data_IF_473262985730
#
_entry.id   IF_473262985730
#
_cell.length_a   1.000
_cell.length_b   1.000
_cell.length_c   1.000
_cell.angle_alpha   90.00
_cell.angle_beta   90.00
_cell.angle_gamma   90.00
#
_symmetry.space_group_name_H-M   'P 1'
#
loop_
_entity.id
_entity.type
_entity.pdbx_description
1 polymer ?
#
# COMPACT_ATOMS: atom_id res chain seq x y z
N UNK A 1 1.53 19.08 43.56
CA UNK A 1 2.28 17.77 43.13
C UNK A 1 2.52 16.88 44.44
N UNK A 2 1.98 15.99 44.98
CA UNK A 2 2.24 15.00 45.97
C UNK A 2 3.27 14.01 45.71
N UNK A 3 4.61 13.99 46.09
CA UNK A 3 5.91 13.27 45.69
C UNK A 3 5.72 11.97 45.65
N UNK A 4 5.79 11.12 44.56
CA UNK A 4 5.45 9.40 44.85
C UNK A 4 6.23 9.25 46.02
N UNK A 5 5.47 7.98 46.99
CA UNK A 5 6.34 7.08 47.65
C UNK A 5 7.17 6.35 46.93
N UNK A 6 8.30 5.85 47.93
CA UNK A 6 9.13 4.76 47.34
C UNK A 6 8.31 3.46 46.91
N UNK A 7 7.10 3.30 47.39
CA UNK A 7 6.62 2.06 47.13
C UNK A 7 5.92 2.57 45.60
N UNK A 8 5.49 3.65 45.26
CA UNK A 8 4.92 4.32 43.94
C UNK A 8 5.65 3.98 43.23
N UNK A 9 6.82 4.47 42.99
CA UNK A 9 8.28 3.99 42.18
C UNK A 9 8.65 2.68 42.21
N UNK A 10 8.51 2.01 43.03
CA UNK A 10 8.82 0.34 42.73
C UNK A 10 7.79 -0.29 41.48
N UNK A 11 6.10 0.21 42.38
CA UNK A 11 5.40 -0.12 41.90
C UNK A 11 5.29 -0.32 40.05
N UNK A 12 5.91 0.99 39.69
CA UNK A 12 5.91 1.23 38.58
C UNK A 12 7.19 0.67 37.75
N UNK A 13 8.47 0.77 38.54
CA UNK A 13 9.51 -0.18 38.09
C UNK A 13 9.60 -1.65 37.38
N UNK A 14 8.66 -1.92 38.54
CA UNK A 14 8.17 -3.47 38.50
C UNK A 14 7.14 -3.18 37.43
N UNK A 15 6.22 -2.37 37.29
CA UNK A 15 4.90 -2.31 36.02
C UNK A 15 5.67 -2.20 35.11
N UNK A 16 7.07 -1.35 34.65
CA UNK A 16 7.26 -1.25 33.03
C UNK A 16 8.57 -1.98 32.94
N UNK A 17 8.68 -3.14 33.87
CA UNK A 17 9.43 -4.45 33.02
C UNK A 17 8.93 -5.05 32.65
N UNK A 18 7.84 -5.82 33.93
CA UNK A 18 6.82 -6.99 34.12
C UNK A 18 5.94 -7.12 32.46
N UNK A 19 5.21 -5.83 32.18
CA UNK A 19 4.34 -5.66 31.00
C UNK A 19 5.16 -5.78 29.89
N UNK A 20 6.47 -5.10 30.16
CA UNK A 20 6.60 -5.32 28.69
C UNK A 20 7.45 -6.69 28.35
N UNK A 21 7.96 -7.28 29.20
CA UNK A 21 8.70 -8.89 28.85
C UNK A 21 7.12 -10.16 28.42
N UNK A 22 5.90 -9.97 29.50
CA UNK A 22 5.10 -10.65 29.08
C UNK A 22 4.44 -10.16 27.81
N UNK A 23 4.27 -8.70 27.75
CA UNK A 23 4.22 -8.58 25.63
C UNK A 23 4.53 -9.14 24.87
N UNK A 24 5.90 -9.02 25.47
CA UNK A 24 7.12 -9.59 24.39
C UNK A 24 7.20 -11.40 24.20
N UNK A 25 6.75 -12.09 25.40
CA UNK A 25 6.44 -13.51 25.15
C UNK A 25 5.32 -13.80 24.52
N UNK A 26 3.87 -13.14 24.52
CA UNK A 26 2.75 -13.49 24.14
C UNK A 26 3.02 -13.17 22.83
N UNK A 27 3.59 -12.39 22.10
CA UNK A 27 3.49 -11.55 21.09
C UNK A 27 4.79 -12.98 20.08
N UNK A 28 5.67 -13.47 20.66
CA UNK A 28 6.22 -14.41 20.39
C UNK A 28 5.65 -15.82 20.10
N UNK A 29 4.95 -16.11 21.25
CA UNK A 29 4.46 -17.49 20.98
C UNK A 29 2.89 -16.94 20.55
N UNK A 30 2.80 -15.82 19.61
CA UNK A 30 1.59 -15.95 19.35
C UNK A 30 2.26 -15.88 17.57
N UNK A 31 3.31 -15.74 17.57
CA UNK A 31 4.34 -15.51 16.45
C UNK A 31 4.73 -16.98 16.16
N UNK A 32 4.73 -17.98 17.01
CA UNK A 32 4.93 -19.64 16.31
C UNK A 32 3.48 -20.48 16.63
N UNK A 33 1.87 -19.40 16.77
CA UNK A 33 0.95 -20.54 16.67
C UNK A 33 0.06 -20.08 15.77
N UNK A 34 0.50 -19.18 14.80
CA UNK A 34 0.07 -18.39 13.52
C UNK A 34 1.25 -18.85 12.54
N UNK A 35 0.73 -19.48 11.40
CA UNK A 35 1.91 -19.72 10.70
C UNK A 35 1.46 -18.80 9.05
N UNK A 36 2.94 -17.94 8.88
CA UNK A 36 2.62 -17.31 7.67
C UNK A 36 2.49 -15.62 8.08
N UNK A 37 2.71 -14.81 7.21
CA UNK A 37 2.06 -13.69 6.61
C UNK A 37 1.61 -12.70 7.94
N UNK A 38 0.45 -13.35 8.27
CA UNK A 38 -0.98 -13.21 9.86
C UNK A 38 0.05 -12.96 10.54
N UNK A 39 1.40 -14.21 10.89
CA UNK A 39 1.76 -13.93 12.40
C UNK A 39 2.67 -12.86 12.41
N UNK A 40 3.37 -12.28 11.17
CA UNK A 40 4.34 -10.71 11.23
C UNK A 40 2.95 -9.62 11.19
N UNK A 41 2.59 -9.83 10.59
CA UNK A 41 1.14 -8.25 10.94
C UNK A 41 0.69 -8.54 12.85
N UNK A 42 0.39 -9.25 12.87
CA UNK A 42 0.29 -9.61 14.22
C UNK A 42 1.07 -9.63 15.40
N UNK A 43 2.28 -9.63 14.44
CA UNK A 43 3.75 -9.40 15.72
C UNK A 43 3.72 -7.73 15.37
N UNK A 44 3.41 -7.56 14.56
CA UNK A 44 3.96 -5.90 14.39
C UNK A 44 2.68 -4.89 14.98
N UNK A 45 1.82 -4.92 14.75
CA UNK A 45 0.50 -4.83 15.83
C UNK A 45 0.76 -4.72 17.09
N UNK A 46 1.02 -6.07 17.51
CA UNK A 46 1.51 -5.88 19.02
C UNK A 46 2.68 -5.06 19.43
N UNK A 47 3.97 -4.99 18.48
CA UNK A 47 4.96 -4.53 19.26
C UNK A 47 4.75 -2.63 18.45
N UNK A 48 3.97 -2.46 18.00
CA UNK A 48 3.34 -1.29 18.04
C UNK A 48 2.87 -0.42 19.09
N UNK A 49 1.94 -1.30 19.49
CA UNK A 49 1.42 -0.93 20.81
C UNK A 49 2.31 -1.01 21.88
N UNK A 50 3.25 -1.98 22.37
CA UNK A 50 4.18 -2.22 23.22
C UNK A 50 4.78 -1.05 23.08
N UNK A 51 5.23 -0.59 21.64
CA UNK A 51 6.71 1.14 21.70
C UNK A 51 6.17 1.81 21.85
N UNK A 52 4.32 2.62 21.42
CA UNK A 52 3.71 3.24 22.34
C UNK A 52 3.46 2.87 23.74
N UNK A 53 3.02 2.32 24.39
CA UNK A 53 3.03 1.92 26.02
C UNK A 53 4.68 2.71 26.45
N UNK A 54 6.07 1.80 25.99
CA UNK A 54 6.75 2.58 26.70
C UNK A 54 7.45 3.77 26.47
N UNK A 55 6.84 4.50 25.17
CA UNK A 55 7.13 6.16 25.32
C UNK A 55 6.16 6.85 26.09
N UNK A 56 5.06 6.58 26.30
CA UNK A 56 4.12 7.49 26.94
C UNK A 56 4.15 7.13 28.58
N UNK A 57 4.80 5.98 28.61
CA UNK A 57 4.83 5.25 30.20
C UNK A 57 5.58 6.57 30.99
N UNK A 58 6.77 7.31 30.30
CA UNK A 58 7.63 8.36 31.34
C UNK A 58 6.75 9.46 31.03
N UNK A 59 5.74 9.57 30.53
CA UNK A 59 4.97 11.02 30.14
C UNK A 59 3.61 10.84 31.44
N UNK A 60 3.05 9.51 31.36
CA UNK A 60 2.03 9.42 31.63
C UNK A 60 2.64 9.28 33.84
N UNK A 61 3.49 8.80 33.96
CA UNK A 61 4.29 8.69 35.33
C UNK A 61 4.49 9.65 35.90
N UNK A 62 4.71 10.55 34.80
CA UNK A 62 4.98 12.63 35.30
C UNK A 62 4.27 13.17 35.33
N UNK A 63 2.45 12.86 34.97
CA UNK A 63 1.07 13.10 35.31
C UNK A 63 1.06 12.73 36.63
N UNK A 64 1.46 11.30 37.26
CA UNK A 64 0.87 10.51 38.26
C UNK A 64 -0.13 9.62 38.09
N UNK A 65 -0.35 9.02 36.55
CA UNK A 65 -1.11 8.25 36.68
C UNK A 65 -0.80 6.51 37.21
N UNK A 66 -2.00 6.07 37.88
CA UNK A 66 -1.39 4.89 37.85
C UNK A 66 -1.81 3.65 37.19
N UNK A 67 -1.22 2.89 36.95
CA UNK A 67 -0.42 1.95 35.90
C UNK A 67 -1.32 0.87 35.15
N UNK A 68 -2.12 0.82 36.23
CA UNK A 68 -3.59 -0.31 35.09
C UNK A 68 -4.45 0.94 34.93
N UNK A 69 -4.75 2.24 35.05
CA UNK A 69 -5.32 3.04 34.06
C UNK A 69 -4.67 3.79 32.66
N UNK A 70 -3.14 3.45 32.85
CA UNK A 70 -2.72 3.15 31.28
C UNK A 70 -2.82 2.37 30.53
N UNK A 71 -3.22 1.08 31.01
CA UNK A 71 -3.66 -0.26 30.38
C UNK A 71 -4.35 0.17 29.78
N UNK A 72 -5.59 0.41 30.94
CA UNK A 72 -7.17 0.50 30.24
C UNK A 72 -7.22 1.42 29.25
N UNK A 73 -6.73 2.47 29.42
CA UNK A 73 -6.76 4.32 28.34
C UNK A 73 -6.03 3.46 27.19
N UNK A 74 -5.00 2.38 27.13
CA UNK A 74 -4.46 1.78 25.93
C UNK A 74 -5.09 0.77 25.19
N UNK A 75 -5.85 -0.08 25.79
CA UNK A 75 -7.06 -0.83 25.32
C UNK A 75 -8.23 -0.30 24.79
N UNK A 76 -8.49 0.89 25.38
CA UNK A 76 -9.74 1.77 25.35
C UNK A 76 -9.39 2.78 23.50
N UNK A 77 -8.17 3.01 23.79
CA UNK A 77 -7.49 3.84 22.56
C UNK A 77 -6.96 3.12 21.76
N UNK A 78 -6.81 1.75 21.41
CA UNK A 78 -5.72 0.88 21.04
C UNK A 78 -5.08 1.74 19.97
N UNK A 79 -6.24 2.15 18.81
CA UNK A 79 -5.85 2.21 17.43
C UNK A 79 -4.62 3.63 17.28
N UNK A 80 -4.90 4.39 18.25
CA UNK A 80 -4.37 5.68 18.30
C UNK A 80 -2.80 5.44 18.61
N UNK A 81 -2.43 4.39 19.53
CA UNK A 81 -1.65 3.88 20.21
C UNK A 81 -0.61 3.16 19.36
N UNK A 82 -1.44 2.46 18.56
CA UNK A 82 -1.13 1.31 16.97
C UNK A 82 -0.32 2.17 16.29
N UNK A 83 -1.43 3.37 15.93
CA UNK A 83 -0.72 4.25 14.57
C UNK A 83 1.11 4.99 15.07
N UNK A 84 0.97 5.05 16.51
CA UNK A 84 1.83 5.91 17.30
C UNK A 84 2.79 5.66 17.32
N UNK A 85 3.10 4.02 17.45
CA UNK A 85 4.04 2.79 17.68
C UNK A 85 4.47 2.72 16.11
N UNK A 86 3.56 2.82 15.16
CA UNK A 86 3.80 1.82 14.20
C UNK A 86 5.32 2.35 13.30
N UNK A 87 5.52 3.64 12.78
CA UNK A 87 6.39 3.74 12.51
C UNK A 87 8.19 3.49 13.51
N UNK A 88 8.14 3.29 14.53
CA UNK A 88 8.70 3.06 15.28
C UNK A 88 9.32 1.51 15.11
N UNK A 89 7.83 0.90 14.76
CA UNK A 89 8.50 -0.58 14.70
C UNK A 89 8.93 -0.85 13.24
N UNK A 90 8.68 0.35 12.13
CA UNK A 90 8.77 0.08 10.95
C UNK A 90 10.44 0.11 11.09
N UNK A 91 10.86 1.36 11.57
CA UNK A 91 11.78 1.72 11.20
C UNK A 91 13.10 0.65 11.93
N UNK A 92 12.97 -0.25 13.20
CA UNK A 92 13.13 -1.13 14.12
C UNK A 92 13.38 -2.52 13.39
N UNK A 93 12.15 -2.33 12.49
CA UNK A 93 12.14 -3.92 10.86
C UNK A 93 13.06 -3.84 10.02
N UNK A 94 13.48 -2.82 9.72
CA UNK A 94 14.62 -2.59 8.78
C UNK A 94 16.00 -3.17 8.18
N UNK A 95 16.17 -4.01 9.70
CA UNK A 95 17.56 -4.53 10.15
C UNK A 95 16.74 -6.37 10.42
N UNK A 96 17.83 -6.94 9.82
CA UNK A 96 17.94 -8.40 11.11
C UNK A 96 17.96 -8.81 11.77
N UNK A 97 19.08 -7.85 12.28
CA UNK A 97 20.48 -8.15 13.72
C UNK A 97 19.24 -7.63 14.46
N UNK A 98 19.01 -7.84 15.91
CA UNK A 98 18.45 -8.02 17.06
C UNK A 98 19.10 -6.45 17.50
N UNK A 99 20.39 -6.74 17.64
CA UNK A 99 21.78 -5.91 17.89
C UNK A 99 21.09 -4.29 17.63
N UNK A 100 20.99 -3.82 15.87
CA UNK A 100 20.78 -2.62 15.46
C UNK A 100 19.41 -2.39 15.54
N UNK A 101 18.26 -3.23 15.68
CA UNK A 101 17.21 -3.00 16.34
C UNK A 101 16.93 -2.43 17.74
N UNK A 102 17.81 -2.96 18.67
CA UNK A 102 18.11 -2.09 19.67
C UNK A 102 18.55 -0.60 19.26
N UNK A 103 19.43 -0.64 19.17
CA UNK A 103 20.32 0.39 18.31
C UNK A 103 19.18 1.65 17.64
N UNK A 104 18.54 1.28 16.75
CA UNK A 104 17.65 1.96 16.19
C UNK A 104 16.36 2.24 16.97
N UNK A 105 15.82 1.35 18.02
CA UNK A 105 15.01 1.57 18.78
C UNK A 105 15.45 3.22 19.75
N UNK A 106 17.16 2.60 20.17
CA UNK A 106 17.27 3.84 21.37
C UNK A 106 17.99 5.07 20.55
N UNK A 107 18.15 5.23 19.35
CA UNK A 107 17.82 6.58 18.42
C UNK A 107 16.87 7.03 18.30
N UNK A 108 15.79 6.60 17.86
CA UNK A 108 14.50 6.77 17.80
C UNK A 108 13.76 7.49 19.06
N UNK A 109 13.54 6.86 19.88
CA UNK A 109 13.42 7.06 21.70
C UNK A 109 13.04 8.70 22.23
N UNK A 110 14.47 9.63 21.64
CA UNK A 110 14.13 10.55 22.15
C UNK A 110 12.83 11.25 21.81
N UNK A 111 12.80 10.83 20.03
CA UNK A 111 12.16 11.96 18.99
C UNK A 111 10.98 11.35 19.41
N UNK A 112 10.22 10.26 19.74
CA UNK A 112 9.16 9.63 20.10
C UNK A 112 8.80 10.15 21.28
N UNK A 113 9.55 10.50 21.89
CA UNK A 113 9.23 10.63 23.97
C UNK A 113 8.97 12.11 23.81
N UNK A 114 9.61 13.28 22.79
CA UNK A 114 9.52 14.15 22.75
C UNK A 114 7.87 14.95 22.43
N UNK A 115 7.66 13.79 21.19
CA UNK A 115 6.41 13.89 20.85
C UNK A 115 4.95 13.67 21.77
N UNK A 116 5.71 12.23 22.52
CA UNK A 116 4.57 12.21 23.68
C UNK A 116 4.23 12.91 24.57
N UNK A 117 5.46 14.41 25.25
CA UNK A 117 4.88 15.18 25.77
C UNK A 117 4.13 16.13 25.13
N UNK A 118 3.87 16.43 24.05
CA UNK A 118 3.01 17.28 23.08
C UNK A 118 1.53 16.71 23.06
N UNK A 119 1.77 15.36 22.84
CA UNK A 119 0.30 14.70 22.42
C UNK A 119 -0.96 14.29 23.18
N UNK A 120 -2.00 15.01 23.01
CA UNK A 120 -3.50 14.95 23.37
C UNK A 120 -3.93 13.78 22.98
N UNK A 121 -4.10 12.47 23.53
CA UNK A 121 -4.98 11.81 23.03
C UNK A 121 -6.71 12.36 22.49
N UNK A 122 -6.66 12.38 20.95
CA UNK A 122 -7.66 12.32 20.82
C UNK A 122 -8.54 11.19 20.29
N UNK A 123 -10.13 11.20 21.77
CA UNK A 123 -10.56 10.42 21.90
C UNK A 123 -11.59 10.94 21.02
N UNK A 124 -11.92 9.52 19.97
CA UNK A 124 -13.05 9.58 18.93
C UNK A 124 -12.94 9.51 17.85
N UNK A 125 -11.85 10.12 17.16
CA UNK A 125 -11.28 9.80 15.75
C UNK A 125 -10.54 8.60 15.29
N UNK A 126 -11.51 8.13 14.13
CA UNK A 126 -11.29 6.69 12.89
C UNK A 126 -9.62 6.45 13.00
N UNK A 127 -9.60 5.21 13.40
CA UNK A 127 -7.75 5.01 13.24
C UNK A 127 -7.09 5.49 11.80
N UNK A 128 -7.37 6.19 11.03
CA UNK A 128 -6.81 6.87 9.93
C UNK A 128 -6.71 7.90 9.90
N UNK A 129 -7.06 9.04 10.70
CA UNK A 129 -6.74 10.59 11.02
C UNK A 129 -5.60 10.65 12.31
N UNK A 130 -5.56 9.96 13.61
CA UNK A 130 -4.63 9.64 14.23
C UNK A 130 -3.41 9.31 13.76
N UNK A 131 -3.45 8.44 12.77
CA UNK A 131 -2.21 7.80 12.11
C UNK A 131 -1.34 8.99 10.91
N UNK A 132 -2.42 9.30 10.50
CA UNK A 132 -2.27 10.73 9.45
C UNK A 132 -1.87 12.24 9.89
N UNK A 133 -2.61 12.31 11.38
CA UNK A 133 -1.87 13.16 12.37
C UNK A 133 -0.44 13.04 12.92
N UNK A 134 -0.31 12.10 12.94
CA UNK A 134 1.42 11.96 13.95
C UNK A 134 2.26 11.74 12.45
N UNK A 135 1.85 10.56 11.24
CA UNK A 135 3.23 10.34 10.25
C UNK A 135 3.49 12.55 10.41
N UNK A 136 2.39 13.12 10.10
CA UNK A 136 2.56 14.73 9.59
C UNK A 136 3.31 15.51 10.60
N UNK A 137 3.25 15.00 12.07
CA UNK A 137 3.56 15.51 13.29
C UNK A 137 5.12 15.30 13.21
N UNK A 138 5.74 13.56 12.40
CA UNK A 138 7.16 13.56 12.44
C UNK A 138 8.01 13.61 11.41
N UNK A 139 7.23 14.28 10.19
CA UNK A 139 7.98 14.68 9.37
C UNK A 139 7.96 16.22 9.25
N UNK A 140 7.50 16.83 10.21
CA UNK A 140 7.27 18.49 10.39
C UNK A 140 7.46 18.76 12.08
N UNK A 141 8.76 19.53 11.71
CA UNK A 141 9.49 20.21 12.93
C UNK A 141 8.17 21.48 13.35
N UNK A 142 7.62 21.79 14.11
CA UNK A 142 6.62 23.28 14.20
C UNK A 142 7.98 24.59 14.19
N UNK A 143 8.76 24.30 13.92
CA UNK A 143 9.60 25.38 14.04
C UNK A 143 9.93 25.85 12.99
N UNK A 144 9.88 25.19 11.74
CA UNK A 144 10.39 25.99 10.35
C UNK A 144 9.19 26.20 9.63
N UNK A 145 8.22 25.88 9.86
CA UNK A 145 6.94 26.24 9.05
C UNK A 145 6.70 27.00 8.28
N UNK A 146 7.20 28.55 8.14
CA UNK A 146 6.98 29.49 7.44
C UNK A 146 7.63 29.73 5.82
N UNK A 147 8.45 28.32 5.48
CA UNK A 147 8.68 28.65 4.27
C UNK A 147 8.63 27.21 3.37
N UNK A 148 8.42 26.10 3.62
CA UNK A 148 7.98 24.78 3.26
C UNK A 148 6.81 24.64 2.63
N UNK A 149 6.37 25.22 1.58
CA UNK A 149 5.28 25.23 0.39
C UNK A 149 4.39 24.77 0.75
N UNK A 150 2.91 24.80 0.68
CA UNK A 150 1.86 24.12 0.95
C UNK A 150 1.55 23.51 -0.10
N UNK A 151 1.89 23.11 -1.10
CA UNK A 151 2.21 22.41 -2.35
C UNK A 151 2.92 20.97 -1.79
N UNK A 152 3.85 21.00 -1.08
CA UNK A 152 4.70 19.37 -0.66
C UNK A 152 3.43 18.80 0.52
N UNK A 153 2.81 19.76 1.17
CA UNK A 153 1.69 19.34 2.60
C UNK A 153 0.94 18.13 1.78
N UNK A 154 0.52 19.21 0.56
CA UNK A 154 -1.15 18.56 -0.10
C UNK A 154 -0.40 17.46 -1.14
N UNK A 155 0.89 17.43 -1.90
CA UNK A 155 1.13 15.97 -2.24
C UNK A 155 1.85 15.12 -1.51
N UNK A 156 2.00 15.22 -0.01
CA UNK A 156 2.46 14.23 0.64
C UNK A 156 1.21 13.84 1.53
N UNK A 157 -0.03 14.37 1.25
CA UNK A 157 -1.24 14.23 2.25
C UNK A 157 -2.27 13.01 0.56
N UNK A 158 -1.76 13.48 -0.19
CA UNK A 158 -2.32 13.08 -2.09
C UNK A 158 -1.51 11.36 -1.80
N UNK A 159 -0.03 11.32 -1.73
CA UNK A 159 0.92 10.42 -1.68
C UNK A 159 0.23 9.31 -0.56
N UNK A 160 0.42 9.53 0.70
CA UNK A 160 -0.33 8.67 1.97
C UNK A 160 -1.83 8.18 1.65
N UNK A 161 -2.63 9.27 1.20
CA UNK A 161 -3.93 8.32 0.56
C UNK A 161 -3.75 7.48 -0.19
N UNK A 162 -2.79 8.05 -1.36
CA UNK A 162 -2.80 7.02 -2.38
C UNK A 162 -1.97 5.62 -1.79
N UNK A 163 -1.05 5.52 -1.00
CA UNK A 163 -0.25 4.34 -0.44
C UNK A 163 -1.63 3.31 0.30
N UNK A 164 -2.10 4.03 0.84
CA UNK A 164 -3.10 3.41 1.69
C UNK A 164 -3.87 2.29 1.32
N UNK A 165 -4.31 2.89 0.05
CA UNK A 165 -5.43 1.55 -0.77
C UNK A 165 -4.86 1.26 -1.67
N UNK A 166 -3.25 1.19 -1.74
CA UNK A 166 -2.51 0.14 -2.64
C UNK A 166 -2.46 -1.08 -2.31
N UNK A 167 -1.99 -1.29 -0.81
CA UNK A 167 -2.20 -2.57 0.23
C UNK A 167 -3.49 -3.47 -0.66
N UNK A 168 -4.29 -3.10 0.10
CA UNK A 168 -5.58 -3.96 0.00
C UNK A 168 -6.29 -4.37 -1.77
N UNK A 169 -5.64 -3.48 -2.81
CA UNK A 169 -5.99 -3.27 -4.04
C UNK A 169 -4.73 -4.37 -4.60
N UNK A 170 -3.47 -4.40 -3.80
CA UNK A 170 -2.95 -5.36 -4.44
C UNK A 170 -3.04 -6.92 -4.21
N UNK A 171 -3.78 -6.94 -2.91
CA UNK A 171 -4.29 -8.28 -2.23
C UNK A 171 -5.40 -8.78 -3.04
N UNK A 172 -6.43 -8.15 -3.26
CA UNK A 172 -7.40 -7.81 -3.67
C UNK A 172 -6.89 -8.52 -5.25
N UNK A 173 -6.04 -7.89 -6.36
CA UNK A 173 -5.69 -8.57 -7.15
C UNK A 173 -5.03 -9.55 -7.29
N UNK A 174 -4.19 -9.86 -6.75
CA UNK A 174 -3.46 -11.27 -6.59
C UNK A 174 -4.58 -12.70 -6.24
N UNK A 175 -4.95 -12.06 -5.33
CA UNK A 175 -6.36 -13.08 -4.89
C UNK A 175 -7.18 -13.37 -6.01
N UNK A 176 -7.87 -12.38 -6.50
CA UNK A 176 -8.69 -12.14 -8.00
C UNK A 176 -8.24 -12.59 -8.85
N UNK A 177 -7.13 -12.19 -9.20
CA UNK A 177 -6.32 -12.75 -10.72
C UNK A 177 -6.07 -14.21 -10.90
N UNK A 178 -6.10 -14.97 -10.03
CA UNK A 178 -5.82 -16.59 -9.93
C UNK A 178 -7.91 -16.81 -10.71
N UNK A 179 -8.62 -16.39 -9.85
CA UNK A 179 -10.18 -16.76 -10.43
C UNK A 179 -10.40 -16.13 -11.93
N UNK A 180 -9.80 -15.37 -12.20
CA UNK A 180 -10.27 -14.59 -13.11
C UNK A 180 -9.35 -15.35 -14.25
N UNK A 181 -8.21 -15.68 -14.11
CA UNK A 181 -7.19 -16.33 -14.78
C UNK A 181 -8.24 -17.67 -15.37
N UNK A 182 -8.64 -18.81 -14.27
CA UNK A 182 -9.06 -19.46 -14.21
C UNK A 182 -10.55 -19.55 -14.96
N UNK A 183 -11.20 -18.42 -15.12
CA UNK A 183 -12.42 -17.98 -15.84
C UNK A 183 -11.58 -17.99 -17.87
N UNK A 184 -11.08 -16.98 -17.98
CA UNK A 184 -9.96 -16.72 -19.23
C UNK A 184 -9.93 -18.15 -19.78
N UNK A 185 -8.72 -19.08 -19.03
CA UNK A 185 -8.43 -20.56 -19.38
C UNK A 185 -9.47 -21.10 -19.57
N UNK A 186 -10.82 -21.47 -19.20
CA UNK A 186 -11.74 -22.26 -19.08
C UNK A 186 -13.10 -21.06 -20.30
N UNK A 187 -12.67 -20.30 -20.45
CA UNK A 187 -13.84 -19.59 -21.67
C UNK A 187 -12.65 -19.99 -22.77
N UNK A 188 -11.39 -20.23 -23.32
CA UNK A 188 -10.92 -20.22 -24.21
C UNK A 188 -10.52 -21.12 -24.48
N UNK A 189 -10.29 -22.59 -23.98
CA UNK A 189 -10.82 -23.70 -23.62
C UNK A 189 -12.05 -24.19 -24.66
N UNK A 190 -13.40 -23.23 -24.81
CA UNK A 190 -14.14 -23.91 -25.33
C UNK A 190 -14.28 -23.45 -26.85
N UNK A 191 -13.37 -22.28 -27.08
CA UNK A 191 -13.04 -21.95 -28.57
C UNK A 191 -12.27 -22.62 -29.37
N UNK A 192 -12.71 -23.66 -30.18
CA UNK A 192 -11.89 -24.27 -31.16
C UNK A 192 -10.67 -23.92 -31.92
N UNK A 193 -10.56 -22.40 -32.61
CA UNK A 193 -9.82 -21.61 -33.18
C UNK A 193 -8.91 -21.45 -32.66
N UNK A 194 -8.72 -21.29 -31.25
CA UNK A 194 -7.26 -20.86 -30.38
C UNK A 194 -6.07 -22.03 -30.30
N UNK A 195 -5.14 -21.65 -30.91
CA UNK A 195 -3.95 -22.55 -30.86
C UNK A 195 -3.61 -23.24 -29.47
N UNK A 196 -4.04 -24.21 -28.76
CA UNK A 196 -3.54 -24.94 -27.82
C UNK A 196 -2.16 -24.63 -27.36
N UNK A 197 -1.80 -23.52 -26.63
CA UNK A 197 -0.49 -23.35 -26.24
C UNK A 197 0.14 -24.15 -24.37
N UNK A 198 1.09 -24.56 -24.71
CA UNK A 198 1.78 -25.23 -23.82
C UNK A 198 1.50 -24.83 -22.44
N UNK A 199 1.37 -25.90 -21.19
CA UNK A 199 1.09 -25.49 -20.24
C UNK A 199 2.33 -24.69 -19.47
N UNK A 200 1.85 -23.68 -19.09
CA UNK A 200 2.40 -22.53 -18.61
C UNK A 200 3.57 -23.07 -17.58
N UNK A 201 5.06 -22.70 -17.19
CA UNK A 201 5.87 -22.97 -16.40
C UNK A 201 5.47 -22.08 -15.06
N UNK A 202 5.53 -22.77 -13.99
CA UNK A 202 5.60 -21.79 -12.82
C UNK A 202 5.86 -20.17 -13.21
N UNK A 203 7.42 -20.51 -13.62
CA UNK A 203 8.07 -19.40 -13.66
C UNK A 203 7.62 -18.33 -14.82
N UNK A 204 7.00 -18.93 -15.39
CA UNK A 204 6.12 -18.06 -16.77
C UNK A 204 5.08 -17.36 -15.69
N UNK A 205 3.98 -18.32 -15.17
CA UNK A 205 2.92 -17.56 -14.14
C UNK A 205 3.38 -16.38 -13.20
N UNK A 206 4.68 -16.76 -12.48
CA UNK A 206 5.38 -15.83 -11.82
C UNK A 206 5.62 -14.46 -12.80
N UNK A 207 6.73 -14.71 -13.60
CA UNK A 207 6.90 -13.52 -14.09
C UNK A 207 5.34 -12.60 -14.76
N UNK A 208 5.01 -13.21 -15.08
CA UNK A 208 3.58 -12.47 -15.99
C UNK A 208 2.81 -12.02 -14.61
N UNK A 209 2.35 -12.74 -13.13
CA UNK A 209 2.05 -11.88 -11.80
C UNK A 209 2.79 -10.36 -11.25
N UNK A 210 3.99 -10.39 -11.83
CA UNK A 210 4.79 -9.85 -11.53
C UNK A 210 4.95 -8.43 -12.26
N UNK A 211 5.13 -8.81 -13.55
CA UNK A 211 4.62 -7.82 -14.45
C UNK A 211 3.62 -7.43 -14.51
N UNK A 212 1.91 -7.84 -14.96
CA UNK A 212 1.03 -7.53 -14.39
C UNK A 212 0.82 -6.68 -13.37
N UNK A 213 1.50 -7.10 -12.26
CA UNK A 213 1.18 -6.31 -10.68
C UNK A 213 1.68 -5.24 -10.70
N UNK A 214 3.65 -5.04 -11.31
CA UNK A 214 4.16 -3.88 -11.22
C UNK A 214 3.93 -2.85 -12.03
N UNK A 215 4.27 -3.32 -13.20
CA UNK A 215 3.75 -2.08 -14.22
C UNK A 215 2.67 -1.42 -14.44
N UNK A 216 1.60 -1.69 -13.80
CA UNK A 216 0.38 -1.07 -13.91
C UNK A 216 -0.22 -0.08 -12.64
N UNK A 217 1.08 -0.73 -11.63
CA UNK A 217 0.99 0.00 -10.79
C UNK A 217 2.00 1.34 -10.75
N UNK A 218 3.01 0.81 -11.44
CA UNK A 218 4.40 2.45 -11.79
C UNK A 218 3.12 3.11 -12.94
N UNK A 219 2.58 2.76 -13.71
CA UNK A 219 1.53 3.38 -14.15
C UNK A 219 1.04 4.27 -13.95
N UNK A 220 -0.42 3.74 -12.76
CA UNK A 220 -0.64 4.45 -11.94
C UNK A 220 -0.04 5.91 -11.18
N UNK A 221 1.59 5.01 -10.75
CA UNK A 221 1.98 6.19 -10.49
C UNK A 221 2.64 7.91 -11.34
N UNK A 222 3.39 7.10 -12.38
CA UNK A 222 3.58 7.88 -13.50
C UNK A 222 2.05 9.02 -13.71
N UNK A 223 0.96 8.13 -13.87
CA UNK A 223 -0.49 8.95 -14.84
C UNK A 223 -1.13 10.39 -12.84
N UNK A 224 -0.25 9.62 -12.09
CA UNK A 224 -0.52 10.44 -10.40
C UNK A 224 0.12 12.08 -10.72
N UNK A 225 1.88 11.77 -10.89
CA UNK A 225 2.52 13.00 -11.22
C UNK A 225 2.37 13.40 -12.60
N UNK A 226 1.96 13.01 -13.69
CA UNK A 226 1.63 13.44 -14.71
C UNK A 226 0.52 15.05 -14.19
N UNK A 227 -0.35 13.80 -13.52
CA UNK A 227 -1.40 15.32 -12.80
C UNK A 227 -1.08 16.37 -12.13
N UNK A 228 0.23 16.33 -11.40
CA UNK A 228 0.72 17.12 -10.65
C UNK A 228 1.65 18.38 -11.52
N UNK A 229 1.95 18.14 -12.41
CA UNK A 229 3.10 18.46 -13.57
C UNK A 229 2.34 19.55 -14.34
N UNK A 230 0.91 18.89 -15.30
CA UNK A 230 0.33 19.56 -16.13
C UNK A 230 -0.50 20.65 -15.42
N UNK A 231 -1.07 21.65 -15.66
CA UNK A 231 -1.99 22.87 -15.40
C UNK A 231 -2.89 22.94 -16.01
N UNK A 232 -4.16 22.75 -15.69
CA UNK A 232 -5.30 22.96 -16.28
C UNK A 232 -6.15 22.08 -16.65
N UNK A 233 -7.54 22.16 -17.76
CA UNK A 233 -8.44 21.63 -18.24
C UNK A 233 -7.43 20.00 -19.14
N UNK A 234 -6.42 20.48 -19.76
CA UNK A 234 -5.54 19.37 -20.17
C UNK A 234 -5.31 18.07 -19.16
N UNK A 235 -5.35 18.26 -17.81
CA UNK A 235 -4.89 17.20 -16.63
C UNK A 235 -5.50 15.97 -17.29
N UNK A 236 -7.02 16.20 -16.91
CA UNK A 236 -8.60 15.86 -16.82
C UNK A 236 -8.61 14.84 -18.26
N UNK A 237 -7.94 15.30 -19.57
CA UNK A 237 -8.05 14.45 -20.61
C UNK A 237 -7.02 13.84 -20.77
N UNK A 238 -5.80 14.19 -20.02
CA UNK A 238 -4.57 13.24 -19.99
C UNK A 238 -5.03 12.16 -19.31
N UNK A 239 -5.18 12.37 -18.09
CA UNK A 239 -5.42 11.37 -16.65
C UNK A 239 -6.65 10.22 -17.32
N UNK A 240 -8.09 10.82 -18.08
CA UNK A 240 -8.50 9.62 -18.55
C UNK A 240 -8.35 9.16 -19.97
N UNK A 241 -7.42 9.48 -20.11
CA UNK A 241 -6.55 8.59 -21.52
C UNK A 241 -5.63 7.68 -20.81
N UNK A 242 -4.65 7.86 -20.17
CA UNK A 242 -3.88 7.25 -18.82
C UNK A 242 -4.88 6.01 -18.32
N UNK A 243 -5.87 6.35 -17.63
CA UNK A 243 -6.55 5.55 -17.03
C UNK A 243 -7.46 4.80 -17.99
N UNK A 244 -7.79 5.09 -19.19
CA UNK A 244 -8.44 4.15 -20.11
C UNK A 244 -7.82 3.13 -20.62
N UNK A 245 -6.75 3.65 -21.09
CA UNK A 245 -5.58 2.74 -21.82
C UNK A 245 -5.53 1.60 -20.44
N UNK A 246 -5.10 1.92 -19.35
CA UNK A 246 -4.41 1.05 -18.33
C UNK A 246 -5.63 0.16 -18.04
N UNK A 247 -6.95 0.58 -17.43
CA UNK A 247 -8.39 -0.22 -17.17
C UNK A 247 -8.50 -1.46 -19.07
N UNK A 248 -8.49 -1.09 -20.08
CA UNK A 248 -8.38 -1.91 -21.01
C UNK A 248 -6.95 -2.66 -20.86
N UNK A 249 -5.89 -2.59 -20.81
CA UNK A 249 -4.74 -3.59 -20.13
C UNK A 249 -5.18 -4.29 -19.37
N UNK A 250 -5.42 -3.42 -18.29
CA UNK A 250 -5.81 -4.89 -16.97
C UNK A 250 -7.09 -5.78 -17.60
N UNK A 251 -7.88 -5.53 -18.61
CA UNK A 251 -8.89 -6.34 -19.01
C UNK A 251 -8.37 -7.24 -19.91
N UNK A 252 -7.69 -6.99 -20.77
CA UNK A 252 -7.17 -7.69 -21.55
C UNK A 252 -6.11 -8.80 -20.80
N UNK A 253 -5.14 -8.42 -20.13
CA UNK A 253 -4.32 -8.78 -19.78
C UNK A 253 -4.29 -10.90 -19.00
N UNK A 254 -5.77 -10.99 -18.78
CA UNK A 254 -5.78 -12.80 -18.75
C UNK A 254 -6.35 -13.10 -20.19
N UNK A 255 -7.24 -12.37 -21.29
CA UNK A 255 -7.43 -13.04 -22.07
C UNK A 255 -6.12 -13.60 -22.89
N UNK A 256 -4.95 -12.26 -23.10
CA UNK A 256 -3.82 -12.37 -23.62
C UNK A 256 -2.73 -13.78 -22.96
N UNK A 257 -3.06 -13.56 -21.66
CA UNK A 257 -2.11 -14.41 -20.79
C UNK A 257 -2.65 -16.28 -20.97
N UNK A 258 -3.95 -16.38 -21.11
CA UNK A 258 -4.43 -17.35 -21.51
C UNK A 258 -4.81 -17.95 -23.18
N UNK A 259 -3.90 -16.98 -23.95
CA UNK A 259 -3.56 -16.91 -25.59
C UNK A 259 -1.90 -17.31 -25.53
N UNK A 260 -1.56 -17.52 -24.35
CA UNK A 260 0.29 -17.34 -24.48
C UNK A 260 0.79 -16.50 -24.72
N UNK A 261 0.09 -15.25 -24.68
CA UNK A 261 0.97 -13.94 -25.23
C UNK A 261 1.71 -13.27 -23.73
N UNK A 262 2.90 -13.30 -24.13
CA UNK A 262 3.98 -12.26 -23.22
C UNK A 262 3.50 -11.26 -22.65
N UNK A 263 3.82 -10.86 -21.81
CA UNK A 263 3.42 -9.38 -20.92
C UNK A 263 3.28 -8.59 -21.80
N UNK A 264 5.21 -8.05 -22.39
CA UNK A 264 5.64 -7.44 -23.36
C UNK A 264 4.39 -7.14 -24.48
N UNK A 265 4.29 -8.08 -25.06
CA UNK A 265 3.84 -7.91 -26.20
C UNK A 265 2.54 -7.28 -25.57
N UNK A 266 1.82 -7.68 -24.76
CA UNK A 266 0.44 -7.20 -24.64
C UNK A 266 0.41 -5.79 -24.63
N UNK A 267 1.18 -5.02 -23.70
CA UNK A 267 1.25 -3.86 -23.41
C UNK A 267 1.74 -3.07 -25.15
N UNK A 268 3.05 -3.92 -26.11
CA UNK A 268 2.84 -3.12 -27.20
C UNK A 268 1.90 -2.97 -27.90
N UNK A 269 1.28 -3.91 -28.09
CA UNK A 269 0.15 -3.95 -28.77
C UNK A 269 -1.16 -3.11 -28.29
N UNK A 270 -1.58 -2.77 -26.87
CA UNK A 270 -2.07 -1.72 -26.78
C UNK A 270 -1.13 -0.29 -26.87
N UNK A 271 -0.28 -0.29 -27.44
CA UNK A 271 0.20 1.17 -27.26
C UNK A 271 -0.13 1.31 -28.86
N UNK A 272 0.27 0.10 -29.89
CA UNK A 272 0.13 0.48 -31.27
C UNK A 272 -1.43 0.37 -31.56
N UNK A 273 -2.28 0.22 -31.06
CA UNK A 273 -3.75 0.35 -31.36
C UNK A 273 -4.31 0.87 -30.36
N UNK A 274 -3.97 2.33 -29.91
CA UNK A 274 -4.93 3.12 -28.80
C UNK A 274 -5.78 3.48 -29.25
N UNK A 275 -6.09 3.84 -30.00
CA UNK A 275 -8.06 4.42 -30.03
C UNK A 275 -8.45 3.07 -29.71
N UNK A 276 -8.48 1.52 -30.19
CA UNK A 276 -9.59 0.25 -30.14
C UNK A 276 -9.11 0.28 -27.91
N UNK A 277 -8.16 0.69 -27.58
CA UNK A 277 -8.43 0.39 -25.96
C UNK A 277 -8.60 1.83 -25.23
N UNK A 278 -8.72 2.66 -25.65
CA UNK A 278 -8.89 4.06 -25.37
C UNK A 278 -10.80 4.22 -25.31
N UNK A 279 -11.09 3.47 -26.47
CA UNK A 279 -12.96 3.46 -26.55
C UNK A 279 -13.35 2.41 -25.29
N UNK A 280 -12.68 1.40 -25.82
CA UNK A 280 -13.25 0.57 -24.65
C UNK A 280 -13.02 0.58 -23.17
N UNK A 281 -11.52 1.24 -22.82
CA UNK A 281 -11.68 1.92 -21.20
C UNK A 281 -12.33 3.06 -21.06
N UNK A 282 -12.89 3.72 -21.70
CA UNK A 282 -13.43 5.59 -21.24
C UNK A 282 -14.64 5.24 -21.11
N UNK A 283 -16.00 4.12 -20.78
CA UNK A 283 -16.66 3.84 -20.41
C UNK A 283 -16.37 3.29 -19.02
N UNK A 284 -15.48 2.93 -18.49
CA UNK A 284 -14.82 2.15 -16.95
C UNK A 284 -14.54 3.15 -16.37
N UNK A 285 -13.59 4.33 -16.91
CA UNK A 285 -13.17 5.85 -16.81
C UNK A 285 -14.10 6.87 -16.49
N UNK A 286 -15.33 6.59 -17.19
CA UNK A 286 -15.98 7.44 -16.59
C UNK A 286 -17.09 7.13 -15.86
N UNK A 287 -17.14 5.67 -15.27
CA UNK A 287 -18.21 5.45 -14.11
C UNK A 287 -17.03 5.68 -12.87
N UNK A 288 -15.96 5.28 -12.59
CA UNK A 288 -14.67 5.61 -11.68
C UNK A 288 -15.05 7.05 -11.67
N UNK A 289 -15.13 7.94 -12.37
CA UNK A 289 -14.96 9.57 -12.34
C UNK A 289 -16.06 9.84 -11.61
N UNK A 290 -17.10 9.26 -11.43
CA UNK A 290 -18.43 9.70 -10.71
C UNK A 290 -18.37 9.52 -9.65
N UNK A 291 -17.25 9.51 -8.84
CA UNK A 291 -17.01 9.95 -7.30
C UNK A 291 -15.65 10.32 -7.35
N UNK A 292 -15.62 11.48 -6.16
CA UNK A 292 -14.05 12.19 -5.55
C UNK A 292 -13.12 11.61 -4.52
N UNK A 293 -13.62 10.42 -4.31
CA UNK A 293 -12.67 9.46 -3.20
C UNK A 293 -12.08 8.44 -3.61
N UNK A 294 -10.77 8.16 -3.62
CA UNK A 294 -10.13 6.92 -4.19
C UNK A 294 -10.11 5.84 -3.75
N UNK A 295 -10.87 5.71 -2.22
CA UNK A 295 -11.26 4.22 -2.14
C UNK A 295 -12.51 3.85 -2.78
N UNK A 296 -13.74 5.04 -2.94
CA UNK A 296 -14.59 5.15 -3.98
C UNK A 296 -14.75 4.57 -5.44
N UNK A 297 -13.72 5.29 -5.37
CA UNK A 297 -13.30 4.51 -7.41
C UNK A 297 -12.96 3.35 -7.69
N UNK A 298 -12.02 3.00 -6.98
CA UNK A 298 -11.31 1.50 -6.32
C UNK A 298 -12.58 0.48 -6.45
N UNK A 299 -13.46 0.83 -5.27
CA UNK A 299 -14.76 -0.03 -5.29
C UNK A 299 -15.34 0.32 -6.62
N UNK A 300 -16.23 1.52 -7.38
CA UNK A 300 -16.56 1.26 -8.48
C UNK A 300 -15.83 0.70 -9.75
N UNK A 301 -14.81 0.71 -9.82
CA UNK A 301 -13.73 -0.24 -10.45
C UNK A 301 -13.92 -1.47 -10.66
N UNK A 302 -13.80 -2.28 -9.25
CA UNK A 302 -14.29 -3.60 -8.76
C UNK A 302 -15.36 -3.90 -9.01
N UNK A 303 -16.52 -3.32 -8.98
CA UNK A 303 -18.00 -3.84 -9.67
C UNK A 303 -18.26 -3.93 -10.56
N UNK A 304 -17.60 -2.55 -11.71
CA UNK A 304 -17.69 -2.70 -13.17
C UNK A 304 -16.77 -3.65 -13.64
N UNK A 305 -15.55 -3.65 -13.34
CA UNK A 305 -14.48 -4.45 -13.64
C UNK A 305 -14.94 -6.21 -14.17
N UNK A 306 -15.87 -7.47 -13.97
CA UNK A 306 -16.21 -8.00 -14.29
C UNK A 306 -17.10 -8.10 -15.59
N UNK A 307 -17.62 -6.76 -15.91
CA UNK A 307 -18.28 -6.52 -17.00
C UNK A 307 -17.54 -6.23 -18.43
N UNK A 308 -16.42 -5.52 -17.74
CA UNK A 308 -15.44 -5.18 -18.87
C UNK A 308 -14.55 -6.70 -19.02
N UNK A 309 -14.26 -7.39 -18.02
CA UNK A 309 -13.37 -8.21 -18.06
C UNK A 309 -14.39 -9.53 -19.02
N UNK A 310 -15.82 -9.47 -18.95
CA UNK A 310 -16.07 -10.73 -19.62
C UNK A 310 -16.25 -9.74 -21.32
N UNK A 311 -16.32 -8.95 -21.34
CA UNK A 311 -16.32 -8.19 -22.89
C UNK A 311 -15.04 -8.61 -23.53
N UNK A 312 -14.07 -8.42 -22.84
CA UNK A 312 -12.54 -8.40 -23.04
C UNK A 312 -12.05 -10.22 -23.75
N UNK A 313 -13.08 -11.00 -23.33
CA UNK A 313 -12.72 -12.51 -23.06
C UNK A 313 -13.60 -12.76 -24.69
N UNK A 314 -14.44 -11.91 -25.07
CA UNK A 314 -15.18 -12.51 -26.66
C UNK A 314 -14.51 -11.13 -27.91
N UNK A 315 -13.94 -10.03 -27.51
CA UNK A 315 -13.70 -8.87 -27.71
C UNK A 315 -12.54 -9.50 -29.22
N UNK A 316 -12.83 -9.31 -30.04
CA UNK A 316 -11.53 -9.27 -31.26
C UNK A 316 -10.80 -7.91 -31.38
N UNK A 317 -9.93 -7.42 -30.95
CA UNK A 317 -9.62 -5.97 -31.03
C UNK A 317 -9.37 -5.64 -32.49
N UNK A 318 -9.81 -4.48 -32.90
CA UNK A 318 -9.98 -4.34 -34.10
C UNK A 318 -8.39 -3.19 -34.32
N UNK A 319 -7.37 -3.78 -35.25
CA UNK A 319 -6.00 -2.90 -35.26
C UNK A 319 -5.88 -2.43 -36.45
N UNK A 320 -5.56 -1.29 -37.11
CA UNK A 320 -5.11 -0.62 -37.92
C UNK A 320 -5.91 0.64 -37.63
N UNK A 321 -6.41 1.11 -37.12
CA UNK A 321 -7.04 2.21 -36.26
C UNK A 321 -5.94 3.36 -36.42
N UNK A 322 -4.75 3.16 -35.38
CA UNK A 322 -3.69 4.32 -34.77
C UNK A 322 -2.88 4.29 -36.28
N UNK A 323 -2.75 5.69 -36.63
CA UNK A 323 -1.36 6.22 -37.55
C UNK A 323 -0.33 5.99 -36.86
N UNK A 324 -0.26 6.11 -35.36
CA UNK A 324 1.24 6.23 -35.17
C UNK A 324 1.16 5.68 -33.38
N UNK A 325 2.22 4.06 -32.32
CA UNK A 325 1.69 4.21 -31.64
C UNK A 325 1.95 5.26 -30.12
N UNK A 326 1.19 4.84 -29.52
CA UNK A 326 1.38 6.01 -28.39
C UNK A 326 1.65 4.97 -27.10
N UNK A 327 3.24 5.44 -27.06
CA UNK A 327 3.88 4.60 -26.18
C UNK A 327 4.31 5.57 -24.61
N UNK A 328 2.98 5.02 -24.32
CA UNK A 328 2.70 6.14 -22.86
C UNK A 328 2.99 5.00 -21.61
N UNK A 329 2.95 3.52 -22.34
CA UNK A 329 3.96 2.61 -21.11
C UNK A 329 4.66 2.70 -20.89
N UNK A 330 5.59 2.86 -22.06
CA UNK A 330 7.10 2.70 -22.28
C UNK A 330 8.06 3.59 -21.01
N UNK A 331 7.69 4.51 -20.25
CA UNK A 331 8.44 5.04 -18.77
C UNK A 331 8.14 4.24 -17.61
N UNK A 332 6.76 3.30 -17.54
CA UNK A 332 6.90 2.46 -16.70
C UNK A 332 7.60 0.96 -16.80
N UNK A 333 7.60 0.69 -17.89
CA UNK A 333 8.49 -0.45 -18.68
C UNK A 333 9.66 -0.43 -18.40
N UNK A 334 10.02 0.59 -19.00
CA UNK A 334 11.45 1.09 -18.63
C UNK A 334 12.12 0.92 -16.88
N UNK A 335 11.03 1.52 -16.10
CA UNK A 335 11.77 1.34 -14.41
C UNK A 335 11.61 -0.24 -14.25
N UNK A 336 10.78 -0.34 -14.84
CA UNK A 336 10.31 -2.29 -14.22
C UNK A 336 11.41 -2.81 -14.41
N UNK A 337 12.09 -2.54 -15.90
CA UNK A 337 13.62 -3.28 -16.33
C UNK A 337 14.57 -3.09 -15.87
N UNK A 338 14.85 -1.72 -15.77
CA UNK A 338 15.86 -1.29 -14.87
C UNK A 338 16.00 -2.24 -13.43
N UNK A 339 14.58 -2.01 -12.69
CA UNK A 339 14.58 -2.70 -11.42
C UNK A 339 15.17 -4.14 -11.61
N UNK A 340 14.30 -4.62 -12.48
CA UNK A 340 14.84 -6.33 -12.71
C UNK A 340 15.87 -6.88 -12.77
N UNK A 341 16.47 -5.55 -13.91
CA UNK A 341 17.97 -5.84 -13.94
C UNK A 341 18.77 -5.99 -12.76
N UNK A 342 18.39 -4.63 -12.03
CA UNK A 342 19.44 -4.75 -10.52
C UNK A 342 19.18 -5.71 -9.71
N UNK A 343 18.22 -6.02 -9.48
CA UNK A 343 17.38 -7.21 -8.70
C UNK A 343 18.55 -8.54 -9.18
N UNK A 344 18.82 -8.96 -10.17
CA UNK A 344 19.51 -10.16 -10.93
C UNK A 344 20.99 -9.97 -10.74
N UNK A 345 21.18 -8.58 -10.94
CA UNK A 345 22.61 -8.27 -10.25
C UNK A 345 23.42 -8.46 -8.91
N UNK A 346 22.20 -8.21 -7.84
CA UNK A 346 22.61 -8.40 -6.56
C UNK A 346 22.44 -9.91 -6.09
N UNK A 347 22.19 -10.47 -7.00
CA UNK A 347 21.70 -12.34 -6.50
C UNK A 347 22.70 -13.12 -7.37
N UNK A 348 23.56 -12.54 -8.05
CA UNK A 348 24.95 -12.99 -8.40
C UNK A 348 26.13 -12.39 -7.59
#
# INVERSE_FOLDING_TARGET
MILPTVNDVLANAWFGTTVPTLFLLQSHLLSMLVPGVFASIVSYVHLSLLFSLSVFEYTWFSQGWEPHRRVSFVEDNWIYFMGFGLPLVFVTSLSSSYFIRCMLFSTAFPVFFSRSLTATPITGLSSLSAAKAFFFSLLYSDQDSANIRPSLQALLDHICEALWVLPPFLVTKVVGSYKLQEIADNAHRRIPEIPRIILPTVNDVLANAWFGTTVPTLFLLQSHLLSMLVPGALVSIVSYVHLSLLFSLFAFEYTWFSQGWEPHRGVSFVEDNWIYFLGFGLPLVFVTSLSSSYFIRGMLFMTAFPLFFRNSLVATPVTGLSRFPLRLFTPAVWVFDTFSRFAAVIRR
#
